data_IF_420296025571
#
_entry.id   IF_420296025571
#
_cell.length_a   1.000
_cell.length_b   1.000
_cell.length_c   1.000
_cell.angle_alpha   90.00
_cell.angle_beta   90.00
_cell.angle_gamma   90.00
#
_symmetry.space_group_name_H-M   'P 1'
#
loop_
_entity.id
_entity.type
_entity.pdbx_description
1 polymer ?
#
# COMPACT_ATOMS: atom_id res chain seq x y z
N UNK A 1 5.08 13.20 28.81
CA UNK A 1 4.07 11.41 28.46
C UNK A 1 4.64 11.50 27.22
N UNK A 2 4.53 10.11 26.55
CA UNK A 2 5.48 9.32 25.39
C UNK A 2 4.49 9.95 23.90
N UNK A 3 4.97 9.89 22.83
CA UNK A 3 4.31 10.54 21.84
C UNK A 3 3.53 9.66 21.41
N UNK A 4 3.33 8.51 21.52
CA UNK A 4 1.84 7.46 21.64
C UNK A 4 1.46 7.45 22.50
N UNK A 5 0.05 7.10 22.40
CA UNK A 5 -1.00 6.62 23.40
C UNK A 5 -0.11 4.73 23.69
N UNK A 6 -0.54 4.59 25.48
CA UNK A 6 0.10 3.34 25.53
C UNK A 6 -1.24 2.12 24.93
N UNK A 7 -0.76 1.07 24.79
CA UNK A 7 -1.76 0.01 24.54
C UNK A 7 -2.91 -0.20 25.21
N UNK A 8 -4.10 -0.13 25.13
CA UNK A 8 -5.11 -0.01 25.56
C UNK A 8 -5.73 1.09 26.35
N UNK A 9 -5.23 2.36 26.59
CA UNK A 9 -5.56 3.22 26.42
C UNK A 9 -6.64 4.08 25.65
N UNK A 10 -6.70 3.58 24.18
CA UNK A 10 -7.99 4.08 23.79
C UNK A 10 -8.98 3.24 24.22
N UNK A 11 -10.16 4.00 24.06
CA UNK A 11 -11.85 3.28 24.39
C UNK A 11 -11.95 2.84 23.86
N UNK A 12 -12.37 1.78 23.65
CA UNK A 12 -13.04 0.24 22.77
C UNK A 12 -14.50 0.62 22.33
N UNK A 13 -14.70 1.65 22.45
CA UNK A 13 -16.52 1.83 22.00
C UNK A 13 -15.96 3.17 20.86
N UNK A 14 -15.20 3.79 20.67
CA UNK A 14 -14.20 4.86 19.47
C UNK A 14 -14.67 4.19 18.21
N UNK A 15 -15.07 4.75 17.46
CA UNK A 15 -15.46 4.29 15.69
C UNK A 15 -14.19 4.86 14.90
N UNK A 16 -14.17 4.25 14.12
CA UNK A 16 -12.86 4.08 12.79
C UNK A 16 -12.34 6.03 12.57
N UNK A 17 -13.07 6.34 12.07
CA UNK A 17 -12.68 7.99 12.22
C UNK A 17 -12.86 8.66 13.49
N UNK A 18 -12.94 8.35 14.01
CA UNK A 18 -12.78 9.33 15.64
C UNK A 18 -11.41 9.09 16.23
N UNK A 19 -10.47 7.35 16.10
CA UNK A 19 -9.54 7.09 16.02
C UNK A 19 -8.60 7.93 15.03
N UNK A 20 -8.92 7.90 13.99
CA UNK A 20 -8.28 8.64 12.76
C UNK A 20 -7.81 10.12 13.72
N UNK A 21 -9.30 11.30 13.78
CA UNK A 21 -9.08 11.98 14.20
C UNK A 21 -8.48 12.54 15.46
N UNK A 22 -8.09 11.71 16.79
CA UNK A 22 -7.46 11.76 17.69
C UNK A 22 -5.94 11.47 17.47
N UNK A 23 -5.43 11.09 16.44
CA UNK A 23 -3.94 10.95 16.10
C UNK A 23 -3.54 11.69 15.14
N UNK A 24 -4.62 12.36 14.43
CA UNK A 24 -4.42 13.96 13.77
C UNK A 24 -4.36 14.93 15.26
N UNK A 25 -5.34 15.24 15.82
CA UNK A 25 -4.92 16.16 16.44
C UNK A 25 -3.68 15.39 17.52
N UNK A 26 -3.40 14.68 17.81
CA UNK A 26 -2.35 13.99 18.74
C UNK A 26 -0.82 14.72 18.43
N UNK A 27 -0.93 14.33 16.77
CA UNK A 27 -0.27 14.71 16.15
C UNK A 27 0.47 16.53 15.77
N UNK A 28 -0.63 16.93 15.46
CA UNK A 28 -1.06 18.43 15.22
C UNK A 28 -0.49 19.28 16.74
N UNK A 29 -0.88 18.71 17.98
CA UNK A 29 -0.38 19.22 19.15
C UNK A 29 1.23 18.80 19.52
N UNK A 30 1.56 17.69 19.02
CA UNK A 30 3.56 17.44 19.01
C UNK A 30 3.98 18.65 17.96
N UNK A 31 3.34 18.96 16.64
CA UNK A 31 4.17 19.79 15.68
C UNK A 31 3.70 21.19 16.04
N UNK A 32 2.80 21.50 16.75
CA UNK A 32 2.73 23.25 17.29
C UNK A 32 3.34 23.08 18.54
N UNK A 33 3.58 22.00 19.24
CA UNK A 33 4.63 22.34 20.51
C UNK A 33 5.87 23.28 20.41
N UNK A 34 5.95 22.66 18.79
CA UNK A 34 7.76 23.20 19.00
C UNK A 34 9.06 22.37 19.49
N UNK A 35 8.66 21.34 20.53
CA UNK A 35 9.53 20.73 21.58
C UNK A 35 10.53 19.79 20.90
N UNK A 36 9.74 19.15 19.75
CA UNK A 36 10.67 17.88 19.42
C UNK A 36 11.01 17.95 17.88
N UNK A 37 12.13 17.43 17.87
CA UNK A 37 12.71 17.38 16.28
C UNK A 37 11.34 16.32 15.58
N UNK A 38 11.01 17.17 14.45
CA UNK A 38 9.63 16.25 13.92
C UNK A 38 10.22 14.99 12.96
N UNK A 39 11.25 14.90 12.00
CA UNK A 39 11.95 14.46 11.80
C UNK A 39 12.41 12.65 12.59
N UNK A 40 13.19 13.07 13.82
CA UNK A 40 13.52 12.20 14.68
C UNK A 40 11.90 11.70 15.29
N UNK A 41 10.80 12.21 15.52
CA UNK A 41 9.75 11.52 16.04
C UNK A 41 9.17 10.85 14.45
N UNK A 42 9.21 11.54 13.56
CA UNK A 42 8.40 10.32 12.64
C UNK A 42 9.48 9.03 12.17
N UNK A 43 10.53 9.05 12.71
CA UNK A 43 11.34 7.52 12.71
C UNK A 43 10.87 6.77 13.30
N UNK A 44 10.61 7.11 15.21
CA UNK A 44 10.19 6.74 16.09
C UNK A 44 8.74 6.36 16.08
N UNK A 45 7.72 6.53 15.48
CA UNK A 45 6.32 6.53 15.11
C UNK A 45 6.97 5.23 14.03
N UNK A 46 7.13 5.66 12.93
CA UNK A 46 7.47 4.19 12.21
C UNK A 46 8.13 2.58 12.20
N UNK A 47 8.82 3.08 13.68
CA UNK A 47 9.50 2.29 14.47
C UNK A 47 8.41 1.13 14.73
N UNK A 48 7.91 1.67 15.93
CA UNK A 48 6.72 1.53 16.54
C UNK A 48 5.53 1.09 15.97
N UNK A 49 5.25 1.77 14.36
CA UNK A 49 4.33 1.08 13.21
C UNK A 49 4.78 -0.43 12.74
N UNK A 50 5.87 -0.65 12.81
CA UNK A 50 6.90 -2.05 12.20
C UNK A 50 6.53 -3.11 13.82
N UNK A 51 7.16 -2.47 14.82
CA UNK A 51 7.18 -3.22 16.35
C UNK A 51 5.62 -3.74 16.36
N UNK A 52 4.35 -2.71 16.50
CA UNK A 52 2.91 -3.26 16.44
C UNK A 52 2.69 -4.44 15.35
N UNK A 53 2.91 -3.81 14.29
CA UNK A 53 2.53 -4.80 13.15
C UNK A 53 2.71 -6.44 13.41
N UNK A 54 4.07 -6.61 13.61
CA UNK A 54 5.14 -7.78 14.10
C UNK A 54 4.04 -8.03 14.99
N UNK A 55 3.88 -7.72 15.96
CA UNK A 55 3.08 -8.30 17.80
C UNK A 55 1.45 -8.54 16.93
N UNK A 56 0.98 -7.74 16.42
CA UNK A 56 -0.67 -7.94 16.14
C UNK A 56 -0.57 -9.58 15.11
N UNK A 57 0.64 -9.58 14.29
CA UNK A 57 1.06 -10.63 13.49
C UNK A 57 1.00 -12.14 14.61
N UNK A 58 2.16 -11.72 15.29
CA UNK A 58 2.21 -13.13 16.10
C UNK A 58 0.41 -13.20 17.11
N UNK A 59 0.01 -12.32 17.40
CA UNK A 59 -1.43 -13.03 18.02
C UNK A 59 -2.50 -13.21 16.98
N UNK A 60 -2.38 -12.83 16.22
CA UNK A 60 -3.48 -13.10 14.70
C UNK A 60 -3.18 -14.28 14.90
N UNK A 61 -1.35 -14.88 14.57
CA UNK A 61 -1.08 -16.50 14.74
C UNK A 61 -1.94 -17.22 15.42
N UNK A 62 -1.90 -16.84 16.68
CA UNK A 62 -2.45 -17.58 18.11
C UNK A 62 -3.66 -17.95 17.86
N UNK A 63 -4.93 -16.89 17.48
CA UNK A 63 -6.20 -16.83 17.13
C UNK A 63 -6.65 -17.83 16.11
N UNK A 64 -5.74 -17.73 14.33
CA UNK A 64 -5.97 -18.90 13.60
C UNK A 64 -5.93 -20.15 14.09
N UNK A 65 -4.25 -20.43 14.91
CA UNK A 65 -4.07 -21.61 15.78
C UNK A 65 -5.37 -21.79 16.11
N UNK A 66 -6.40 -21.84 17.28
CA UNK A 66 -7.34 -21.88 17.81
C UNK A 66 -8.06 -22.45 16.59
N UNK A 67 -8.95 -21.28 15.96
CA UNK A 67 -9.45 -21.47 14.65
C UNK A 67 -9.19 -22.73 14.23
N UNK A 68 -8.27 -23.52 13.62
CA UNK A 68 -7.78 -24.39 13.02
C UNK A 68 -8.19 -25.59 13.60
N UNK A 69 -7.91 -25.78 15.49
CA UNK A 69 -8.04 -26.73 16.23
C UNK A 69 -9.51 -26.75 16.54
N UNK A 70 -10.29 -25.85 16.44
CA UNK A 70 -11.86 -25.94 17.11
C UNK A 70 -12.69 -26.17 16.17
N UNK A 71 -12.03 -25.71 14.50
CA UNK A 71 -13.01 -26.11 13.53
C UNK A 71 -14.53 -25.11 13.38
N UNK A 72 -14.30 -24.13 14.31
CA UNK A 72 -15.38 -23.41 14.31
C UNK A 72 -15.39 -22.04 13.43
N UNK A 73 -16.71 -21.48 12.55
CA UNK A 73 -16.89 -20.13 12.08
C UNK A 73 -16.64 -18.75 13.41
N UNK A 74 -17.18 -19.25 14.49
CA UNK A 74 -17.04 -17.80 15.43
C UNK A 74 -16.96 -18.76 16.45
N UNK A 75 -16.11 -18.33 17.61
CA UNK A 75 -15.58 -18.59 18.65
C UNK A 75 -14.75 -17.00 19.64
N UNK A 76 -15.48 -17.17 20.89
CA UNK A 76 -14.79 -16.47 22.17
C UNK A 76 -13.29 -16.65 22.09
N UNK A 77 -12.25 -16.02 22.63
CA UNK A 77 -11.44 -16.26 22.53
C UNK A 77 -10.70 -14.82 23.66
N UNK A 78 -10.50 -15.18 24.71
CA UNK A 78 -9.92 -13.92 25.69
C UNK A 78 -10.65 -12.41 25.55
N UNK A 79 -11.95 -13.11 26.19
CA UNK A 79 -13.15 -12.07 25.70
C UNK A 79 -13.74 -11.29 24.70
N UNK A 80 -12.93 -12.01 23.76
CA UNK A 80 -12.98 -10.79 22.20
C UNK A 80 -13.58 -11.95 20.96
N UNK A 81 -14.88 -11.73 20.47
CA UNK A 81 -15.75 -12.68 19.53
C UNK A 81 -14.04 -12.33 18.04
N UNK A 82 -13.99 -14.03 17.65
CA UNK A 82 -13.58 -14.09 16.80
C UNK A 82 -14.39 -14.79 15.58
N UNK A 83 -13.67 -14.47 14.21
CA UNK A 83 -14.94 -14.84 13.50
C UNK A 83 -13.85 -15.73 12.35
N UNK A 84 -13.87 -16.56 11.82
CA UNK A 84 -12.82 -17.40 10.68
C UNK A 84 -13.55 -17.08 9.38
N UNK A 85 -13.10 -16.82 8.39
CA UNK A 85 -13.68 -16.22 7.36
C UNK A 85 -12.68 -17.03 6.19
N UNK A 86 -13.47 -18.05 5.53
CA UNK A 86 -12.27 -18.52 4.65
C UNK A 86 -12.92 -17.88 2.97
N UNK A 87 -11.56 -17.16 2.40
CA UNK A 87 -11.84 -17.00 0.87
C UNK A 87 -11.62 -17.69 -0.01
N UNK A 88 -12.32 -18.44 -1.02
CA UNK A 88 -11.67 -19.05 -2.14
C UNK A 88 -10.86 -17.96 -3.16
N UNK A 89 -9.06 -18.91 -3.14
CA UNK A 89 -8.50 -18.07 -4.28
C UNK A 89 -8.25 -19.23 -5.50
N UNK A 90 -8.81 -18.57 -6.50
CA UNK A 90 -8.93 -19.08 -7.52
C UNK A 90 -7.71 -18.37 -8.38
N UNK A 91 -6.52 -19.83 -8.83
CA UNK A 91 -5.22 -19.93 -9.44
C UNK A 91 -5.42 -19.95 -10.85
N UNK A 92 -4.94 -19.33 -11.89
CA UNK A 92 -5.50 -19.74 -13.38
C UNK A 92 -4.27 -19.66 -14.24
N UNK A 93 -2.92 -19.92 -13.67
CA UNK A 93 -1.73 -20.06 -14.23
C UNK A 93 -1.37 -21.48 -14.74
N UNK A 94 -2.43 -22.41 -14.78
CA UNK A 94 -2.42 -23.79 -15.07
C UNK A 94 -3.82 -24.20 -16.54
N UNK A 95 -4.29 -23.28 -16.59
CA UNK A 95 -5.22 -22.74 -18.18
C UNK A 95 -4.43 -22.06 -18.92
N UNK A 96 -3.59 -23.56 -20.51
CA UNK A 96 -3.30 -22.33 -21.24
C UNK A 96 -3.56 -21.02 -22.33
N UNK A 97 -5.21 -21.05 -22.05
CA UNK A 97 -5.78 -19.97 -23.00
C UNK A 97 -5.22 -18.88 -22.29
N UNK A 98 -5.33 -19.07 -20.56
CA UNK A 98 -5.22 -18.09 -19.97
C UNK A 98 -3.99 -17.61 -19.91
N UNK A 99 -3.23 -18.38 -19.68
CA UNK A 99 -1.33 -18.23 -19.58
C UNK A 99 -1.58 -17.06 -21.13
N UNK A 100 -1.86 -17.74 -22.81
CA UNK A 100 -1.55 -17.16 -23.68
C UNK A 100 -2.05 -15.82 -23.73
N UNK A 101 -3.17 -15.88 -22.95
CA UNK A 101 -3.56 -14.38 -23.18
C UNK A 101 -3.05 -13.31 -21.99
N UNK A 102 -2.74 -13.84 -21.25
CA UNK A 102 -2.05 -12.94 -19.56
C UNK A 102 -0.34 -12.86 -20.63
N UNK A 103 0.35 -13.61 -21.34
CA UNK A 103 1.34 -13.30 -21.98
C UNK A 103 1.27 -12.18 -23.11
N UNK A 104 0.30 -12.40 -23.77
CA UNK A 104 0.19 -11.27 -24.51
C UNK A 104 -0.47 -9.87 -24.33
N UNK A 105 -1.24 -9.90 -23.23
CA UNK A 105 -1.17 -8.31 -22.31
C UNK A 105 0.09 -8.15 -22.14
N UNK A 106 0.64 -8.75 -21.02
CA UNK A 106 2.09 -8.17 -20.68
C UNK A 106 3.03 -8.04 -21.93
N UNK A 107 3.18 -8.32 -22.69
CA UNK A 107 3.65 -7.52 -24.10
C UNK A 107 3.25 -5.97 -24.02
N UNK A 108 2.17 -6.65 -24.85
CA UNK A 108 1.08 -5.29 -24.89
C UNK A 108 1.50 -4.14 -24.14
N UNK A 109 1.52 -4.12 -22.80
CA UNK A 109 1.72 -3.45 -21.42
C UNK A 109 3.41 -3.17 -21.73
N UNK A 110 4.41 -4.20 -21.96
CA UNK A 110 5.41 -3.59 -22.35
C UNK A 110 5.60 -2.19 -23.56
N UNK A 111 5.08 -2.86 -24.36
CA UNK A 111 5.30 -1.88 -25.40
C UNK A 111 4.52 -0.42 -24.82
N UNK A 112 3.32 -0.46 -24.69
CA UNK A 112 3.22 0.68 -23.86
C UNK A 112 4.16 1.56 -23.02
N UNK A 113 5.15 0.70 -22.22
CA UNK A 113 6.45 1.53 -21.45
C UNK A 113 7.04 2.16 -22.14
N UNK A 114 7.37 1.00 -22.87
CA UNK A 114 8.81 1.66 -24.48
C UNK A 114 8.21 3.01 -24.65
N UNK A 115 6.94 2.98 -25.40
CA UNK A 115 6.47 3.91 -25.80
C UNK A 115 5.85 4.91 -25.16
N UNK A 116 5.36 5.07 -23.80
CA UNK A 116 5.52 6.04 -22.74
C UNK A 116 6.95 6.66 -22.49
N UNK A 117 8.00 5.42 -22.44
CA UNK A 117 9.81 6.23 -22.27
C UNK A 117 10.19 7.38 -23.10
N UNK A 118 9.70 6.76 -24.56
CA UNK A 118 10.00 7.17 -25.79
C UNK A 118 9.36 8.94 -25.73
N UNK A 119 8.11 8.60 -25.41
CA UNK A 119 7.24 10.35 -25.10
C UNK A 119 7.86 11.36 -24.19
N UNK A 120 8.63 10.69 -22.51
CA UNK A 120 9.52 11.82 -21.70
C UNK A 120 10.69 12.14 -22.81
N UNK A 121 11.51 11.85 -23.43
CA UNK A 121 12.24 12.34 -24.32
C UNK A 121 12.04 13.31 -25.81
N UNK A 122 10.68 13.34 -25.99
CA UNK A 122 10.22 14.32 -27.02
C UNK A 122 9.71 15.76 -26.63
N UNK A 123 11.27 16.29 -26.41
CA UNK A 123 10.97 17.83 -26.37
C UNK A 123 9.74 18.70 -26.89
N UNK A 124 8.79 19.78 -26.30
CA UNK A 124 8.06 20.42 -26.58
C UNK A 124 7.36 20.69 -28.02
N UNK A 125 7.91 20.00 -29.43
CA UNK A 125 7.18 20.14 -30.43
C UNK A 125 7.28 19.10 -30.67
N UNK A 126 6.21 18.55 -31.48
CA UNK A 126 5.59 17.52 -31.85
C UNK A 126 6.81 16.72 -33.14
N UNK A 127 7.61 15.29 -33.03
CA UNK A 127 8.68 14.63 -33.51
C UNK A 127 7.71 14.07 -34.12
N UNK A 128 8.09 13.34 -35.38
CA UNK A 128 8.09 12.11 -36.08
C UNK A 128 9.08 11.05 -36.19
N UNK A 129 9.11 9.69 -36.26
CA UNK A 129 9.89 8.93 -36.10
C UNK A 129 9.16 7.74 -36.95
N UNK A 130 9.78 7.10 -37.77
CA UNK A 130 9.40 5.75 -38.74
C UNK A 130 9.52 4.79 -38.06
N UNK A 131 8.27 3.72 -37.86
CA UNK A 131 8.19 2.87 -37.15
C UNK A 131 9.18 1.64 -38.17
N UNK A 132 10.62 1.04 -37.55
CA UNK A 132 10.95 0.40 -38.40
C UNK A 132 10.37 -1.28 -39.03
N UNK A 133 9.85 -1.83 -38.00
CA UNK A 133 8.86 -2.66 -38.27
C UNK A 133 7.67 -2.72 -39.39
N UNK A 134 7.29 -1.91 -39.27
CA UNK A 134 5.77 -1.76 -39.82
C UNK A 134 6.06 -0.58 -41.06
N UNK A 135 7.00 0.34 -41.11
CA UNK A 135 7.29 1.15 -41.94
C UNK A 135 6.31 2.54 -42.10
N UNK A 136 5.93 2.72 -40.91
CA UNK A 136 4.56 3.46 -40.77
C UNK A 136 5.63 5.31 -40.24
N UNK A 137 4.93 6.33 -40.19
CA UNK A 137 5.18 7.50 -39.66
C UNK A 137 4.55 7.44 -38.35
N UNK A 138 4.59 7.83 -37.55
CA UNK A 138 4.79 7.31 -36.13
C UNK A 138 4.50 9.35 -35.38
N UNK A 139 3.70 10.11 -35.53
CA UNK A 139 3.16 11.49 -34.95
C UNK A 139 3.45 11.21 -33.01
N UNK A 140 4.45 12.05 -32.97
CA UNK A 140 4.82 12.21 -31.33
C UNK A 140 3.74 13.05 -31.00
N UNK A 141 2.98 13.18 -29.87
CA UNK A 141 2.65 14.45 -28.78
C UNK A 141 3.35 14.42 -27.87
N UNK A 142 3.86 15.20 -27.28
CA UNK A 142 4.62 15.46 -25.97
C UNK A 142 3.70 15.30 -24.81
N UNK A 143 3.86 15.08 -23.44
CA UNK A 143 2.92 14.26 -22.59
C UNK A 143 2.80 15.70 -21.49
N UNK A 144 2.05 15.57 -20.85
CA UNK A 144 1.68 16.68 -19.68
C UNK A 144 2.40 16.30 -18.55
N UNK A 145 2.87 17.04 -18.09
CA UNK A 145 3.88 17.35 -17.06
C UNK A 145 3.20 17.82 -15.47
N UNK A 146 3.09 16.85 -14.60
CA UNK A 146 3.01 17.75 -12.84
C UNK A 146 4.26 17.25 -12.71
N UNK A 147 4.90 17.73 -11.69
CA UNK A 147 5.86 17.80 -10.30
C UNK A 147 5.34 17.12 -9.47
N UNK A 148 5.44 16.29 -9.12
CA UNK A 148 4.88 15.96 -7.89
C UNK A 148 6.35 15.91 -6.68
N UNK A 149 6.10 16.29 -5.95
CA UNK A 149 7.72 16.39 -4.92
C UNK A 149 7.17 15.46 -3.55
N UNK A 150 7.88 14.51 -3.47
CA UNK A 150 7.97 13.33 -2.10
C UNK A 150 9.38 13.49 -1.40
N UNK A 151 8.93 13.22 -0.02
CA UNK A 151 9.96 13.39 1.02
C UNK A 151 10.31 11.46 1.32
N UNK A 152 11.19 11.37 1.00
CA UNK A 152 11.74 10.20 1.83
C UNK A 152 12.49 10.29 2.86
N UNK A 153 12.10 9.25 3.99
CA UNK A 153 12.79 9.23 4.93
C UNK A 153 13.23 7.98 5.21
N UNK A 154 14.80 7.69 5.63
CA UNK A 154 14.97 6.11 5.67
C UNK A 154 15.30 5.91 7.47
N UNK A 155 14.49 4.49 7.65
CA UNK A 155 14.32 4.27 9.02
C UNK A 155 15.70 3.62 9.66
#
# INVERSE_FOLDING_TARGET
MGIIKPIGALDRGIHKDQVIALGEADAQAVIDSGQYDLLKVYIEMKRYELYLKAAMDKIRETAMAVAQETGMKSFNYADAQVTNMQRRVFHFDKDPTWCRLHDAFEFQKNRLKEHEEILKHVDSENSSYIDEETGELIELVPPTMEVVESIIVKL
#
